data_IF_079695606399
#
_entry.id   IF_079695606399
#
_cell.length_a   1.000
_cell.length_b   1.000
_cell.length_c   1.000
_cell.angle_alpha   90.00
_cell.angle_beta   90.00
_cell.angle_gamma   90.00
#
_symmetry.space_group_name_H-M   'P 1'
#
loop_
_entity.id
_entity.type
_entity.pdbx_description
1 polymer ?
#
# COMPACT_ATOMS: atom_id res chain seq x y z
N UNK A 1 18.31 25.32 -19.47
CA UNK A 1 17.71 24.94 -20.91
C UNK A 1 16.77 25.12 -21.49
N UNK A 2 15.90 24.42 -20.87
CA UNK A 2 14.23 24.06 -21.24
C UNK A 2 13.52 25.46 -21.90
N UNK A 3 13.27 26.32 -21.29
CA UNK A 3 13.04 27.96 -20.89
C UNK A 3 13.74 28.90 -21.97
N UNK A 4 15.08 27.85 -22.46
CA UNK A 4 15.60 28.83 -23.72
C UNK A 4 14.78 28.84 -25.11
N UNK A 5 14.87 30.04 -25.79
CA UNK A 5 13.98 29.65 -27.10
C UNK A 5 14.62 28.87 -27.98
N UNK A 6 14.07 28.44 -29.23
CA UNK A 6 14.74 27.79 -30.19
C UNK A 6 15.57 28.12 -30.82
N UNK A 7 15.80 29.51 -30.95
CA UNK A 7 17.39 29.77 -31.67
C UNK A 7 18.79 29.54 -30.26
N UNK A 8 18.49 29.89 -29.19
CA UNK A 8 19.20 30.16 -28.35
C UNK A 8 19.79 28.61 -27.68
N UNK A 9 18.73 27.43 -27.87
CA UNK A 9 18.99 25.89 -27.42
C UNK A 9 19.53 25.49 -28.73
N UNK A 10 19.23 25.94 -29.96
CA UNK A 10 20.24 25.19 -30.93
C UNK A 10 21.36 25.93 -31.25
N UNK A 11 21.70 27.52 -30.75
CA UNK A 11 23.23 27.90 -30.54
C UNK A 11 24.07 27.13 -29.78
N UNK A 12 23.02 26.48 -28.16
CA UNK A 12 23.96 26.39 -27.38
C UNK A 12 24.59 24.53 -27.82
N UNK A 13 23.43 24.00 -27.99
CA UNK A 13 23.00 22.55 -28.46
C UNK A 13 24.90 22.64 -29.56
N UNK A 14 24.89 23.39 -30.92
CA UNK A 14 25.51 23.47 -31.83
C UNK A 14 26.83 23.78 -31.40
N UNK A 15 27.49 24.47 -30.47
CA UNK A 15 28.61 25.06 -29.82
C UNK A 15 29.07 23.98 -28.77
N UNK A 16 28.17 23.06 -27.80
CA UNK A 16 28.41 21.83 -27.39
C UNK A 16 28.68 20.58 -28.65
N UNK A 17 27.92 20.68 -29.21
CA UNK A 17 28.10 19.44 -30.41
C UNK A 17 29.82 19.54 -30.89
N UNK A 18 30.26 20.57 -31.59
CA UNK A 18 31.00 21.04 -32.07
C UNK A 18 32.37 21.11 -31.18
N UNK A 19 32.33 21.24 -29.75
CA UNK A 19 33.35 21.15 -28.63
C UNK A 19 33.41 20.08 -28.50
N UNK A 20 32.35 18.92 -28.07
CA UNK A 20 32.22 17.26 -27.97
C UNK A 20 32.84 16.57 -28.81
N UNK A 21 32.64 16.42 -30.34
CA UNK A 21 33.21 16.14 -31.71
C UNK A 21 34.78 16.14 -31.41
N UNK A 22 35.23 17.57 -31.18
CA UNK A 22 37.07 17.58 -31.23
C UNK A 22 37.41 17.04 -29.85
N UNK A 23 36.72 16.64 -28.43
CA UNK A 23 37.57 16.28 -27.15
C UNK A 23 36.26 16.07 -26.30
N UNK A 24 35.91 14.45 -26.84
CA UNK A 24 34.70 14.08 -25.94
C UNK A 24 35.01 14.33 -24.10
N UNK A 25 36.17 14.05 -24.05
CA UNK A 25 36.40 14.05 -22.63
C UNK A 25 36.76 15.51 -22.06
N UNK A 26 36.91 16.28 -23.07
CA UNK A 26 36.85 17.85 -22.55
C UNK A 26 38.88 17.73 -22.36
N UNK A 27 39.05 18.34 -20.88
CA UNK A 27 40.51 18.04 -20.04
C UNK A 27 41.06 16.46 -19.48
N UNK A 28 39.61 15.76 -19.57
CA UNK A 28 40.17 14.29 -19.02
C UNK A 28 39.60 14.34 -17.43
N UNK A 29 39.55 15.53 -16.85
CA UNK A 29 39.13 15.70 -15.42
C UNK A 29 37.32 15.94 -14.90
N UNK A 30 36.91 16.74 -15.49
CA UNK A 30 35.46 17.56 -15.88
C UNK A 30 34.56 16.44 -17.11
N UNK A 31 33.87 15.47 -16.60
CA UNK A 31 32.36 14.97 -17.69
C UNK A 31 31.78 15.56 -18.20
N UNK A 32 31.80 17.36 -17.76
CA UNK A 32 30.79 18.35 -18.62
C UNK A 32 30.66 18.07 -19.42
N UNK A 33 31.18 17.91 -20.72
CA UNK A 33 31.11 17.32 -22.40
C UNK A 33 30.22 16.05 -22.19
N UNK A 34 29.92 14.90 -21.41
CA UNK A 34 28.96 14.49 -21.15
C UNK A 34 28.05 14.59 -20.25
N UNK A 35 28.15 14.81 -19.49
CA UNK A 35 26.85 15.20 -18.72
C UNK A 35 26.21 16.57 -19.19
N UNK A 36 26.27 17.65 -19.78
CA UNK A 36 26.07 18.68 -20.53
C UNK A 36 25.19 18.04 -21.68
N UNK A 37 25.94 17.25 -22.23
CA UNK A 37 25.14 16.36 -23.43
C UNK A 37 24.00 15.94 -23.44
N UNK A 38 24.01 15.26 -22.08
CA UNK A 38 22.80 14.32 -21.71
C UNK A 38 21.36 15.21 -21.52
N UNK A 39 21.87 16.33 -20.87
CA UNK A 39 21.13 17.77 -20.65
C UNK A 39 20.34 18.05 -21.77
N UNK A 40 21.17 18.63 -22.79
CA UNK A 40 20.81 19.30 -23.94
C UNK A 40 19.94 17.84 -25.23
N UNK A 41 20.22 16.43 -24.69
CA UNK A 41 19.73 15.92 -25.50
C UNK A 41 18.40 15.14 -24.81
N UNK A 42 18.28 15.78 -23.67
CA UNK A 42 17.07 15.21 -23.02
C UNK A 42 16.21 16.26 -23.44
N UNK A 43 16.34 17.65 -23.16
CA UNK A 43 15.98 18.70 -24.14
C UNK A 43 15.47 19.13 -25.55
N UNK A 44 16.14 18.07 -26.17
CA UNK A 44 15.69 17.83 -27.70
C UNK A 44 14.81 16.76 -27.59
N UNK A 45 14.69 15.38 -27.05
CA UNK A 45 13.98 14.18 -26.88
C UNK A 45 12.92 14.87 -26.30
N UNK A 46 12.48 15.87 -25.14
CA UNK A 46 11.22 16.23 -24.72
C UNK A 46 10.72 17.37 -25.94
N UNK A 47 11.08 17.76 -26.85
CA UNK A 47 10.77 18.65 -28.13
C UNK A 47 10.70 17.80 -29.21
N UNK A 48 11.12 16.75 -29.39
CA UNK A 48 10.85 16.02 -30.90
C UNK A 48 9.67 15.40 -30.94
N UNK A 49 8.88 15.49 -31.81
CA UNK A 49 7.62 14.87 -32.28
C UNK A 49 7.35 13.56 -32.89
N UNK A 50 8.79 13.26 -33.27
CA UNK A 50 8.74 12.02 -34.14
C UNK A 50 9.21 10.96 -33.80
N UNK A 51 8.86 10.03 -33.39
CA UNK A 51 9.43 8.73 -32.30
C UNK A 51 10.64 7.89 -33.08
N UNK A 52 10.91 8.41 -34.16
CA UNK A 52 12.05 7.75 -34.69
C UNK A 52 13.20 8.42 -34.23
N UNK A 53 13.31 9.66 -34.57
CA UNK A 53 14.08 10.96 -33.92
C UNK A 53 14.21 10.80 -32.46
N UNK A 54 12.94 10.25 -31.68
CA UNK A 54 12.84 10.43 -29.95
C UNK A 54 13.70 8.95 -29.99
N UNK A 55 14.13 8.15 -30.58
CA UNK A 55 14.70 7.19 -30.71
C UNK A 55 16.20 7.30 -30.57
N UNK A 56 16.52 7.98 -31.82
CA UNK A 56 17.73 8.13 -32.10
C UNK A 56 18.26 9.21 -30.79
N UNK A 57 18.12 9.88 -30.20
CA UNK A 57 18.33 10.91 -29.29
C UNK A 57 18.29 10.17 -28.26
N UNK A 58 17.58 9.32 -27.83
CA UNK A 58 17.23 8.18 -26.48
C UNK A 58 18.34 6.90 -26.92
N UNK A 59 18.70 6.35 -27.29
CA UNK A 59 20.41 5.90 -27.87
C UNK A 59 21.44 6.71 -27.71
N UNK A 60 21.41 7.95 -28.14
CA UNK A 60 22.28 9.06 -27.88
C UNK A 60 22.91 9.28 -26.76
N UNK A 61 21.41 9.52 -25.42
CA UNK A 61 21.69 9.82 -24.16
C UNK A 61 22.07 8.46 -23.76
N UNK A 62 22.21 7.07 -24.11
CA UNK A 62 22.84 6.37 -23.22
C UNK A 62 24.35 6.17 -23.76
N UNK A 63 24.37 6.49 -24.98
CA UNK A 63 25.85 5.85 -25.42
C UNK A 63 26.55 7.38 -24.51
N UNK A 64 26.41 8.42 -24.46
CA UNK A 64 26.92 9.53 -23.22
C UNK A 64 27.11 9.18 -21.80
N UNK A 65 26.50 8.13 -21.50
CA UNK A 65 26.49 7.62 -20.01
C UNK A 65 27.87 6.12 -20.04
N UNK A 66 27.89 5.67 -21.46
CA UNK A 66 29.07 4.29 -21.34
C UNK A 66 30.13 4.99 -21.66
N UNK A 67 29.98 6.38 -22.66
CA UNK A 67 31.10 7.15 -23.23
C UNK A 67 31.89 7.70 -21.64
N UNK A 68 31.10 8.15 -20.79
CA UNK A 68 31.91 8.60 -19.47
C UNK A 68 32.45 7.58 -18.66
N UNK A 69 31.56 6.64 -18.75
CA UNK A 69 32.06 5.43 -17.46
C UNK A 69 33.45 4.76 -18.07
N UNK A 70 33.72 5.05 -19.58
CA UNK A 70 34.80 4.62 -19.54
C UNK A 70 35.68 5.58 -19.33
N UNK A 71 35.76 6.87 -19.00
CA UNK A 71 36.61 7.98 -18.76
C UNK A 71 36.75 7.87 -17.62
N UNK A 72 36.20 7.76 -16.65
CA UNK A 72 35.61 8.21 -15.47
C UNK A 72 35.39 7.23 -14.25
N UNK A 73 36.01 7.46 -13.06
CA UNK A 73 35.74 6.48 -11.99
C UNK A 73 34.26 6.49 -11.09
N UNK A 74 33.17 6.88 -11.91
CA UNK A 74 31.92 6.62 -11.53
C UNK A 74 30.85 5.83 -11.78
N UNK A 75 31.17 4.35 -12.05
CA UNK A 75 30.87 3.39 -13.04
C UNK A 75 29.38 3.58 -11.98
N UNK A 76 28.99 3.30 -10.71
CA UNK A 76 27.94 2.79 -10.33
C UNK A 76 27.43 4.03 -10.07
N UNK A 77 27.69 4.99 -10.14
CA UNK A 77 26.40 6.27 -10.10
C UNK A 77 25.98 6.86 -11.74
N UNK A 78 26.92 6.41 -12.63
CA UNK A 78 26.29 6.27 -14.27
C UNK A 78 25.12 5.61 -14.18
N UNK A 79 24.92 4.09 -14.05
CA UNK A 79 24.89 2.95 -14.47
C UNK A 79 22.98 2.97 -13.73
N UNK A 80 23.18 3.73 -12.60
CA UNK A 80 22.25 4.00 -11.65
C UNK A 80 21.11 4.94 -12.78
N UNK A 81 22.05 6.44 -13.02
CA UNK A 81 20.93 7.56 -14.03
C UNK A 81 20.86 6.88 -15.26
N UNK A 82 21.19 5.87 -15.72
CA UNK A 82 21.19 5.51 -17.30
C UNK A 82 19.99 4.47 -16.90
N UNK A 83 19.62 3.71 -16.35
CA UNK A 83 18.87 3.09 -15.82
C UNK A 83 17.60 3.71 -15.57
N UNK A 84 17.33 4.91 -14.76
CA UNK A 84 16.71 5.89 -14.18
C UNK A 84 16.14 6.69 -15.54
N UNK A 85 16.94 6.87 -16.75
CA UNK A 85 16.71 7.32 -17.84
C UNK A 85 15.79 6.50 -19.03
N UNK A 86 16.13 5.45 -18.67
CA UNK A 86 15.71 4.28 -19.23
C UNK A 86 14.11 3.81 -19.19
N UNK A 87 14.04 4.35 -17.79
CA UNK A 87 12.84 3.84 -17.59
C UNK A 87 11.73 5.40 -18.04
N UNK A 88 12.11 5.84 -17.75
CA UNK A 88 11.47 7.57 -18.20
C UNK A 88 11.11 7.50 -19.79
N UNK A 89 11.94 6.98 -20.70
CA UNK A 89 12.25 7.13 -22.20
C UNK A 89 11.28 5.59 -22.36
N UNK A 90 10.41 6.07 -23.16
CA UNK A 90 8.66 5.27 -23.88
C UNK A 90 9.74 4.05 -24.16
N UNK A 91 10.76 3.64 -25.05
CA UNK A 91 11.56 2.98 -26.20
C UNK A 91 11.99 2.01 -25.33
N UNK A 92 12.10 2.42 -24.03
CA UNK A 92 12.84 1.41 -22.87
C UNK A 92 11.81 1.07 -21.79
N UNK A 93 11.36 1.73 -20.96
CA UNK A 93 9.94 1.92 -20.16
C UNK A 93 10.14 0.11 -19.48
N UNK A 94 9.25 -0.33 -19.65
CA UNK A 94 8.64 -1.53 -18.92
C UNK A 94 9.24 -2.63 -19.39
N UNK A 95 10.20 -2.36 -20.02
CA UNK A 95 11.17 -3.97 -20.62
C UNK A 95 12.31 -4.15 -20.09
N UNK A 96 12.65 -4.86 -20.76
CA UNK A 96 13.86 -6.36 -19.79
C UNK A 96 14.83 -5.33 -19.73
N UNK A 97 15.79 -4.77 -20.79
CA UNK A 97 16.65 -4.02 -20.93
C UNK A 97 17.14 -3.07 -19.57
N UNK A 98 15.70 -2.54 -19.85
CA UNK A 98 15.18 -1.23 -18.39
C UNK A 98 15.44 -2.38 -17.08
N UNK A 99 14.83 -3.67 -16.64
CA UNK A 99 15.16 -4.18 -15.42
C UNK A 99 16.60 -4.71 -15.36
N UNK A 100 17.20 -5.16 -16.50
CA UNK A 100 18.44 -5.67 -16.03
C UNK A 100 19.49 -4.42 -16.15
N UNK A 101 19.16 -3.12 -16.48
CA UNK A 101 20.33 -2.21 -16.26
C UNK A 101 19.57 -1.76 -14.84
N UNK A 102 18.88 -1.80 -14.13
CA UNK A 102 18.50 -1.78 -12.81
C UNK A 102 19.34 -2.43 -11.71
N UNK A 103 18.79 -3.93 -12.15
CA UNK A 103 19.29 -4.95 -11.15
C UNK A 103 21.14 -4.51 -11.00
N UNK A 104 22.09 -4.68 -12.68
CA UNK A 104 23.30 -4.23 -12.56
C UNK A 104 23.89 -3.05 -12.13
N UNK A 105 23.28 -1.21 -11.94
CA UNK A 105 23.18 -0.50 -11.32
C UNK A 105 22.96 -0.65 -9.67
N UNK A 106 22.37 -1.32 -9.16
CA UNK A 106 21.69 -1.82 -7.52
C UNK A 106 22.92 -2.62 -7.31
N UNK A 107 23.19 -3.72 -8.10
CA UNK A 107 24.57 -4.72 -7.28
C UNK A 107 26.14 -3.90 -7.84
N UNK A 108 26.38 -3.28 -8.59
CA UNK A 108 27.22 -2.50 -8.39
C UNK A 108 27.52 -1.37 -7.84
N UNK A 109 26.11 -0.47 -7.43
CA UNK A 109 26.13 0.62 -6.42
C UNK A 109 26.15 -0.02 -4.62
N UNK A 110 25.09 -0.87 -4.72
CA UNK A 110 24.83 -1.52 -3.34
C UNK A 110 24.25 -0.43 -2.53
N UNK A 111 24.88 -0.18 -1.22
CA UNK A 111 23.95 0.86 -0.05
C UNK A 111 25.02 2.20 -0.70
N UNK A 112 25.15 2.13 -1.66
CA UNK A 112 25.80 3.93 -2.44
C UNK A 112 24.83 4.07 -3.59
N UNK A 113 23.67 3.55 -3.59
CA UNK A 113 22.98 3.24 -5.05
C UNK A 113 21.56 4.63 -4.36
N UNK A 114 21.47 5.07 -5.73
CA UNK A 114 20.44 6.65 -5.38
C UNK A 114 19.58 6.75 -4.74
N UNK A 115 18.87 7.34 -4.13
CA UNK A 115 17.27 7.15 -3.76
C UNK A 115 16.51 7.04 -5.07
N UNK A 116 16.79 7.77 -6.20
CA UNK A 116 15.85 7.69 -7.31
C UNK A 116 15.35 6.12 -8.03
N UNK A 117 16.41 5.00 -7.28
CA UNK A 117 16.52 4.01 -8.35
C UNK A 117 15.01 3.49 -8.07
N UNK A 118 14.83 3.51 -6.40
CA UNK A 118 13.81 2.36 -5.28
C UNK A 118 12.74 2.84 -6.19
N UNK A 119 12.06 3.73 -6.44
CA UNK A 119 10.46 3.88 -6.74
C UNK A 119 10.53 3.45 -8.53
N UNK A 120 11.45 3.81 -9.82
CA UNK A 120 10.98 3.07 -10.71
C UNK A 120 11.33 1.64 -10.31
N UNK A 121 11.96 0.79 -9.80
CA UNK A 121 12.75 -0.74 -9.81
C UNK A 121 11.74 -0.98 -9.32
N UNK A 122 10.72 -0.70 -8.25
CA UNK A 122 9.83 -1.03 -7.78
C UNK A 122 8.35 -1.36 -8.97
N UNK A 123 8.17 0.29 -9.40
CA UNK A 123 7.09 0.06 -10.65
C UNK A 123 7.80 -1.19 -11.83
N UNK A 124 8.78 -1.67 -12.14
CA UNK A 124 9.42 -2.83 -12.97
C UNK A 124 9.07 -3.74 -11.99
N UNK A 125 9.37 -4.18 -11.41
CA UNK A 125 9.29 -5.64 -10.20
C UNK A 125 8.02 -5.90 -10.24
N UNK A 126 7.15 -4.87 -9.66
CA UNK A 126 5.37 -5.11 -9.45
C UNK A 126 4.63 -5.61 -11.05
N UNK A 127 4.97 -4.96 -12.15
CA UNK A 127 4.79 -4.75 -13.64
C UNK A 127 5.35 -5.97 -14.16
N UNK A 128 6.62 -6.97 -13.66
CA UNK A 128 7.21 -7.99 -14.27
C UNK A 128 6.60 -9.00 -13.72
N UNK A 129 6.49 -9.24 -12.00
CA UNK A 129 5.71 -10.25 -10.78
C UNK A 129 4.48 -10.53 -11.53
N UNK A 130 3.90 -9.48 -12.07
CA UNK A 130 2.22 -9.35 -12.40
C UNK A 130 2.16 -9.79 -13.97
N UNK A 131 2.95 -9.55 -14.30
CA UNK A 131 3.58 -10.46 -16.17
C UNK A 131 3.96 -11.48 -16.23
N UNK A 132 4.23 -12.45 -15.16
CA UNK A 132 4.82 -13.48 -14.85
C UNK A 132 5.94 -13.77 -15.32
N UNK A 133 6.83 -12.58 -16.01
CA UNK A 133 7.92 -13.15 -16.20
C UNK A 133 9.18 -12.78 -15.21
N UNK A 134 8.93 -12.74 -13.61
CA UNK A 134 9.81 -12.93 -12.84
C UNK A 134 8.99 -13.37 -11.72
N UNK A 135 9.77 -14.24 -10.67
CA UNK A 135 8.72 -15.19 -9.90
C UNK A 135 8.55 -14.87 -8.54
N UNK A 136 8.58 -14.89 -7.95
CA UNK A 136 7.59 -14.77 -6.02
C UNK A 136 8.90 -14.74 -5.10
N UNK A 137 10.12 -15.76 -5.88
CA UNK A 137 11.82 -15.49 -4.91
C UNK A 137 12.45 -14.39 -5.65
N UNK A 138 12.53 -13.97 -6.66
CA UNK A 138 13.25 -12.90 -7.04
C UNK A 138 12.41 -11.30 -6.84
N UNK A 139 11.09 -11.52 -6.72
CA UNK A 139 10.48 -9.96 -6.72
C UNK A 139 10.67 -9.88 -5.06
N UNK A 140 10.72 -11.37 -3.76
CA UNK A 140 11.02 -10.44 -2.22
C UNK A 140 12.88 -10.44 -2.90
N UNK A 141 13.81 -10.88 -2.88
CA UNK A 141 15.06 -10.52 -3.02
C UNK A 141 15.75 -9.34 -3.73
N UNK A 142 14.87 -9.50 -5.20
CA UNK A 142 14.75 -7.82 -4.95
C UNK A 142 14.33 -6.20 -3.99
N UNK A 143 12.72 -6.38 -3.57
CA UNK A 143 12.28 -5.90 -2.94
C UNK A 143 13.50 -5.57 -1.17
N UNK A 144 13.75 -6.44 -0.70
CA UNK A 144 14.71 -6.47 0.78
C UNK A 144 16.18 -5.95 0.46
N UNK A 145 16.48 -5.81 -1.23
CA UNK A 145 18.03 -5.36 -1.16
C UNK A 145 17.72 -3.78 -1.39
N UNK A 146 16.15 -3.67 -1.79
CA UNK A 146 15.77 -1.93 -1.75
C UNK A 146 15.65 -1.69 -0.72
N UNK A 147 14.55 -1.84 0.14
CA UNK A 147 14.47 -2.00 1.74
C UNK A 147 16.22 -1.96 2.43
N UNK A 148 17.03 -2.44 2.14
CA UNK A 148 18.07 -2.90 2.53
C UNK A 148 19.29 -1.60 2.67
N UNK A 149 18.84 -0.53 0.95
CA UNK A 149 19.31 0.49 0.79
C UNK A 149 18.47 1.67 0.95
N UNK A 150 17.55 1.33 1.29
CA UNK A 150 16.96 2.58 1.94
C UNK A 150 17.12 3.12 3.93
N UNK A 151 16.93 1.50 4.19
CA UNK A 151 17.49 1.84 5.73
C UNK A 151 18.29 2.19 5.81
N UNK A 152 19.54 1.78 5.19
CA UNK A 152 20.79 1.98 5.49
C UNK A 152 20.85 3.90 5.41
N UNK A 153 20.48 3.85 4.34
CA UNK A 153 20.62 5.50 4.22
C UNK A 153 19.82 6.39 4.81
N UNK A 154 18.44 6.34 4.86
CA UNK A 154 17.75 6.68 6.08
C UNK A 154 18.95 7.12 7.09
N UNK A 155 19.48 6.55 8.36
CA UNK A 155 20.17 6.21 9.31
C UNK A 155 21.58 6.85 9.24
N UNK A 156 21.90 7.00 7.78
CA UNK A 156 24.13 6.84 7.15
C UNK A 156 24.20 8.30 6.50
N UNK A 157 22.63 8.88 5.76
CA UNK A 157 22.69 10.10 4.69
C UNK A 157 22.20 11.25 5.38
N UNK A 158 22.74 11.59 5.68
CA UNK A 158 22.66 13.48 6.03
C UNK A 158 22.37 14.07 5.65
N UNK A 159 22.83 13.99 3.99
CA UNK A 159 21.82 15.06 3.01
C UNK A 159 21.04 14.85 2.55
N UNK A 160 20.98 13.48 2.36
CA UNK A 160 19.61 12.56 1.31
C UNK A 160 18.59 11.62 2.48
N UNK A 161 18.89 11.59 3.73
CA UNK A 161 18.54 10.36 4.13
C UNK A 161 16.48 10.82 3.85
N UNK A 162 16.25 11.95 4.05
CA UNK A 162 14.68 12.08 3.99
C UNK A 162 14.04 11.75 2.67
N UNK A 163 15.26 11.70 1.44
CA UNK A 163 14.56 11.41 -0.27
C UNK A 163 14.51 9.77 0.08
N UNK A 164 15.48 9.37 0.71
CA UNK A 164 15.50 7.63 0.70
C UNK A 164 13.88 7.44 1.13
N UNK A 165 13.49 7.65 2.83
CA UNK A 165 12.15 7.89 3.45
C UNK A 165 11.11 7.85 2.97
N UNK A 166 11.31 9.04 2.09
CA UNK A 166 10.12 9.37 0.96
C UNK A 166 10.48 8.25 -0.49
N UNK A 167 11.13 8.16 -1.11
CA UNK A 167 11.39 7.05 -1.99
C UNK A 167 11.17 5.43 -1.57
N UNK A 168 11.47 5.30 -0.32
CA UNK A 168 10.70 3.55 0.16
C UNK A 168 9.45 3.90 0.79
N UNK A 169 8.98 5.01 0.98
CA UNK A 169 7.52 4.93 1.21
C UNK A 169 6.67 5.00 -0.22
N UNK A 170 7.53 5.37 -1.27
CA UNK A 170 6.32 5.71 -2.72
C UNK A 170 7.01 3.79 -3.22
N UNK A 171 7.74 3.58 -3.19
CA UNK A 171 8.30 2.22 -3.44
C UNK A 171 7.38 0.68 -2.78
N UNK A 172 7.01 0.99 -1.32
CA UNK A 172 6.42 -0.10 -0.46
C UNK A 172 5.06 0.47 -1.26
N UNK A 173 4.45 1.78 -1.56
CA UNK A 173 3.02 1.65 -2.15
C UNK A 173 2.33 0.84 -3.25
N UNK A 174 3.48 0.71 -4.02
CA UNK A 174 3.64 -0.07 -5.21
C UNK A 174 3.52 -1.57 -5.15
N UNK A 175 4.20 -1.85 -4.17
CA UNK A 175 4.02 -3.41 -3.56
C UNK A 175 2.79 -3.84 -3.08
N UNK A 176 2.10 -3.14 -2.60
CA UNK A 176 0.73 -3.00 -1.95
C UNK A 176 -0.24 -4.07 -2.86
N UNK A 177 0.31 -3.70 -4.23
CA UNK A 177 -0.56 -4.54 -5.38
C UNK A 177 -0.68 -5.91 -5.39
N UNK A 178 0.19 -6.52 -4.80
CA UNK A 178 0.97 -7.72 -4.88
C UNK A 178 1.33 -8.25 -3.76
N UNK A 179 1.59 -7.42 -2.35
CA UNK A 179 2.08 -8.32 -1.41
C UNK A 179 1.61 -9.19 -0.88
N UNK A 180 0.27 -9.73 -0.94
CA UNK A 180 -0.39 -10.46 -0.98
C UNK A 180 -0.24 -12.13 -0.89
N UNK A 181 0.53 -11.60 -2.34
CA UNK A 181 0.92 -13.02 -3.46
C UNK A 181 1.97 -12.76 -3.02
N UNK A 182 3.04 -11.83 -2.81
CA UNK A 182 4.89 -12.05 -2.73
C UNK A 182 4.90 -12.36 -1.37
N UNK A 183 4.49 -11.96 -0.45
CA UNK A 183 5.03 -11.96 0.85
C UNK A 183 4.49 -12.93 1.69
N UNK A 184 5.47 -13.53 3.01
CA UNK A 184 4.64 -14.65 3.66
C UNK A 184 4.40 -13.77 4.90
N UNK A 185 3.84 -14.92 5.83
CA UNK A 185 3.58 -14.71 7.47
C UNK A 185 4.50 -13.51 8.12
N UNK A 186 6.00 -13.56 7.77
CA UNK A 186 6.72 -12.95 8.17
C UNK A 186 7.07 -11.54 7.71
N UNK A 187 6.75 -11.23 6.94
CA UNK A 187 6.65 -9.93 6.59
C UNK A 187 5.47 -9.25 6.88
N UNK A 188 3.91 -9.57 6.93
CA UNK A 188 3.34 -9.44 7.57
C UNK A 188 3.21 -9.15 9.15
N UNK A 189 3.79 -10.05 9.74
CA UNK A 189 4.01 -9.57 11.28
C UNK A 189 4.59 -8.76 11.48
N UNK A 190 6.08 -8.70 10.71
CA UNK A 190 6.44 -7.72 10.99
C UNK A 190 5.37 -5.76 10.61
N UNK A 191 4.91 -5.96 9.45
CA UNK A 191 4.48 -4.68 9.28
C UNK A 191 3.19 -4.56 10.19
N UNK A 192 2.45 -5.50 10.27
CA UNK A 192 0.74 -5.51 11.01
C UNK A 192 0.70 -5.57 12.75
N UNK A 193 2.13 -6.56 13.17
CA UNK A 193 1.69 -6.30 14.86
C UNK A 193 2.34 -5.12 15.18
N UNK A 194 3.10 -3.72 14.89
CA UNK A 194 3.31 -2.54 15.41
C UNK A 194 1.82 -1.66 15.41
N UNK A 195 1.20 -1.88 14.49
CA UNK A 195 -0.02 -1.60 14.31
C UNK A 195 -1.50 -2.30 15.22
N UNK A 196 -1.09 -3.43 15.16
CA UNK A 196 -1.79 -4.06 16.57
C UNK A 196 -1.45 -3.27 17.94
N UNK A 197 -0.47 -3.14 18.22
CA UNK A 197 0.43 -2.82 19.23
C UNK A 197 0.06 -1.28 19.60
N UNK A 198 -0.06 -0.41 18.55
CA UNK A 198 -0.59 0.98 18.82
C UNK A 198 -2.34 1.12 18.92
N UNK A 199 -3.10 0.03 18.74
CA UNK A 199 -4.40 0.23 18.85
C UNK A 199 -5.00 -0.77 19.51
N UNK A 200 -4.68 -1.28 20.68
CA UNK A 200 -5.23 -2.64 20.99
C UNK A 200 -6.90 -2.45 21.70
N UNK A 201 -7.59 -1.30 21.69
CA UNK A 201 -8.95 -1.02 22.03
C UNK A 201 -9.57 -0.77 20.10
N UNK A 202 -8.83 -0.89 19.64
CA UNK A 202 -9.61 -0.67 17.95
C UNK A 202 -10.16 -2.15 17.54
N UNK A 203 -11.70 -2.36 17.49
CA UNK A 203 -12.05 -3.76 17.03
C UNK A 203 -11.46 -3.80 15.41
N UNK A 204 -11.82 -3.00 15.01
CA UNK A 204 -11.72 -3.08 13.05
C UNK A 204 -10.41 -3.28 13.14
N UNK A 205 -9.42 -2.55 13.41
CA UNK A 205 -7.60 -2.81 13.40
C UNK A 205 -7.34 -3.95 13.96
N UNK A 206 -7.87 -4.36 15.03
CA UNK A 206 -7.21 -5.68 16.03
C UNK A 206 -8.13 -6.79 14.78
N UNK A 207 -9.16 -6.46 14.81
CA UNK A 207 -10.15 -7.85 13.44
C UNK A 207 -8.71 -7.65 11.95
N UNK A 208 -8.75 -6.85 11.31
CA UNK A 208 -7.98 -6.82 10.23
C UNK A 208 -6.69 -7.56 10.79
N UNK A 209 -5.76 -6.47 11.45
CA UNK A 209 -4.49 -7.74 11.38
C UNK A 209 -4.56 -9.28 11.69
N UNK A 210 -5.35 -9.81 12.35
CA UNK A 210 -5.71 -10.90 13.20
C UNK A 210 -6.31 -11.54 11.51
N UNK A 211 -7.23 -11.19 10.71
CA UNK A 211 -7.88 -11.74 9.63
C UNK A 211 -6.54 -12.31 8.72
N UNK A 212 -5.66 -10.80 8.54
CA UNK A 212 -4.72 -10.40 7.44
C UNK A 212 -3.73 -11.91 8.01
N UNK A 213 -3.32 -11.93 8.68
CA UNK A 213 -2.08 -12.93 9.57
C UNK A 213 -2.35 -14.30 8.86
N UNK A 214 -3.30 -14.58 9.66
CA UNK A 214 -3.98 -15.90 9.23
C UNK A 214 -4.24 -16.05 7.22
N UNK A 215 -4.59 -15.45 6.59
CA UNK A 215 -4.58 -15.63 5.31
C UNK A 215 -3.29 -15.40 4.82
N UNK A 216 -2.16 -15.15 5.41
CA UNK A 216 -0.52 -14.77 5.02
C UNK A 216 -0.17 -16.42 5.68
N UNK A 217 -0.84 -17.22 6.39
CA UNK A 217 -0.08 -18.32 6.77
C UNK A 217 0.21 -18.67 8.23
N UNK A 218 0.41 -17.28 8.81
CA UNK A 218 0.65 -17.50 10.02
C UNK A 218 -0.08 -18.58 11.40
N UNK A 219 0.94 -19.14 11.85
CA UNK A 219 0.67 -20.27 12.61
C UNK A 219 -0.03 -19.91 14.18
N UNK A 220 -1.29 -20.16 13.86
CA UNK A 220 -2.88 -19.74 14.74
C UNK A 220 -2.41 -20.04 16.05
N UNK A 221 -1.63 -21.32 16.58
CA UNK A 221 -0.95 -21.72 17.79
C UNK A 221 0.14 -21.14 18.33
N UNK A 222 0.33 -19.74 17.48
CA UNK A 222 1.80 -19.33 18.04
C UNK A 222 1.60 -17.83 18.72
N UNK A 223 1.95 -17.70 19.48
CA UNK A 223 1.91 -17.22 20.97
C UNK A 223 1.06 -15.96 20.38
N UNK A 224 2.15 -14.91 19.61
CA UNK A 224 1.30 -13.57 19.14
C UNK A 224 -0.17 -13.75 18.16
N UNK A 225 -0.29 -14.72 17.39
CA UNK A 225 -1.66 -15.25 17.06
C UNK A 225 -2.68 -15.05 18.20
N UNK A 226 -2.19 -16.15 18.74
CA UNK A 226 -3.22 -16.25 20.39
C UNK A 226 -3.35 -15.02 20.91
N UNK A 227 -2.78 -14.46 21.27
CA UNK A 227 -2.83 -13.09 21.98
C UNK A 227 -3.36 -12.07 20.76
N UNK A 228 -3.61 -11.79 19.81
CA UNK A 228 -4.08 -11.15 19.06
C UNK A 228 -5.61 -11.88 18.65
N UNK A 229 -6.02 -12.89 18.74
CA UNK A 229 -6.88 -13.60 18.91
C UNK A 229 -7.96 -13.27 19.73
N UNK A 230 -7.19 -13.32 21.46
CA UNK A 230 -7.74 -13.69 22.51
C UNK A 230 -8.55 -12.04 22.58
N UNK A 231 -7.57 -10.98 22.21
CA UNK A 231 -7.77 -9.55 22.53
C UNK A 231 -9.07 -9.74 21.37
N UNK A 232 -9.19 -9.56 19.94
CA UNK A 232 -9.95 -9.64 19.40
C UNK A 232 -11.44 -10.15 19.89
N UNK A 233 -11.26 -11.51 20.03
CA UNK A 233 -12.86 -12.40 20.76
C UNK A 233 -13.27 -11.48 21.92
N UNK A 234 -12.23 -10.98 22.94
CA UNK A 234 -12.68 -10.52 24.24
C UNK A 234 -12.83 -9.03 23.68
N UNK A 235 -13.08 -8.28 23.24
CA UNK A 235 -13.22 -6.76 22.65
C UNK A 235 -14.86 -7.02 21.68
N UNK A 236 -14.73 -8.19 20.78
CA UNK A 236 -16.13 -8.42 20.13
C UNK A 236 -16.76 -8.81 21.10
N UNK A 237 -16.59 -10.02 22.07
CA UNK A 237 -17.55 -10.01 23.01
C UNK A 237 -18.24 -8.83 23.72
N UNK A 238 -17.34 -7.76 24.19
CA UNK A 238 -17.94 -6.38 25.49
C UNK A 238 -18.75 -5.91 24.08
N UNK A 239 -18.57 -5.59 23.14
CA UNK A 239 -19.00 -4.68 22.21
C UNK A 239 -20.18 -5.30 22.00
N UNK A 240 -20.46 -6.60 21.57
CA UNK A 240 -21.59 -6.92 21.41
C UNK A 240 -22.36 -7.09 22.49
N UNK A 241 -22.21 -7.53 23.97
CA UNK A 241 -22.54 -7.21 24.88
C UNK A 241 -23.43 -5.57 24.87
N UNK A 242 -22.14 -4.55 25.27
CA UNK A 242 -23.34 -3.08 25.14
C UNK A 242 -24.22 -3.17 24.14
N UNK A 243 -23.67 -3.25 22.59
CA UNK A 243 -24.74 -3.43 21.63
C UNK A 243 -26.32 -4.03 21.63
N UNK A 244 -26.35 -4.81 22.44
CA UNK A 244 -27.31 -5.92 22.94
C UNK A 244 -28.15 -5.05 23.73
N UNK A 245 -27.35 -4.48 25.31
CA UNK A 245 -28.21 -3.87 25.61
C UNK A 245 -28.53 -2.70 25.46
N UNK A 246 -27.98 -2.16 24.56
CA UNK A 246 -28.73 -0.69 24.07
C UNK A 246 -29.71 -0.79 22.96
N UNK A 247 -29.69 -1.93 22.49
CA UNK A 247 -30.97 -2.30 22.03
C UNK A 247 -32.32 -2.42 22.32
N UNK A 248 -31.46 -3.50 23.59
CA UNK A 248 -32.31 -3.82 24.51
C UNK A 248 -33.14 -2.83 25.46
N UNK A 249 -32.52 -1.75 25.73
CA UNK A 249 -33.08 -0.62 26.96
C UNK A 249 -33.74 0.35 25.34
N UNK A 250 -33.21 0.01 24.32
CA UNK A 250 -33.74 1.14 23.41
C UNK A 250 -35.40 0.94 22.50
N UNK A 251 -34.92 -0.31 22.45
CA UNK A 251 -36.33 -1.02 21.74
C UNK A 251 -36.86 -1.98 22.81
N UNK A 252 -38.36 -1.37 22.96
CA UNK A 252 -39.03 -2.57 24.48
C UNK A 252 -40.38 -3.81 23.52
N UNK A 253 -40.10 -3.64 21.92
CA UNK A 253 -40.80 -4.46 21.36
C UNK A 253 -39.57 -5.43 21.73
N UNK A 254 -38.71 -5.65 21.44
CA UNK A 254 -37.49 -6.26 21.08
C UNK A 254 -36.83 -6.77 22.42
N UNK A 255 -36.88 -6.32 23.34
CA UNK A 255 -36.59 -7.07 24.70
C UNK A 255 -37.72 -7.25 25.65
N UNK A 256 -38.73 -6.85 25.41
CA UNK A 256 -40.14 -8.11 25.86
C UNK A 256 -39.85 -9.43 25.18
N UNK A 257 -39.49 -9.45 23.91
CA UNK A 257 -39.73 -10.44 22.80
C UNK A 257 -38.33 -11.57 23.40
N UNK A 258 -37.18 -11.05 24.01
CA UNK A 258 -36.27 -11.19 23.87
C UNK A 258 -36.49 -12.12 25.73
N UNK A 259 -36.86 -11.32 26.99
CA UNK A 259 -37.24 -11.42 27.96
C UNK A 259 -38.55 -12.62 27.88
N UNK A 260 -39.51 -12.93 27.25
CA UNK A 260 -40.50 -13.93 27.26
C UNK A 260 -39.81 -15.20 26.55
N UNK A 261 -38.26 -14.99 25.66
CA UNK A 261 -37.72 -16.49 25.47
C UNK A 261 -37.04 -16.81 26.65
N UNK A 262 -36.19 -15.82 27.65
CA UNK A 262 -35.64 -15.93 28.85
C UNK A 262 -36.35 -16.77 29.79
N UNK A 263 -37.87 -16.38 29.79
CA UNK A 263 -38.46 -16.95 31.14
C UNK A 263 -38.97 -15.80 31.88
N UNK A 264 -38.22 -14.73 31.51
CA UNK A 264 -38.69 -13.42 32.78
C UNK A 264 -40.08 -12.83 32.32
N UNK A 265 -40.96 -13.55 32.15
CA UNK A 265 -42.60 -13.52 31.66
C UNK A 265 -43.27 -12.36 32.25
N UNK A 266 -43.06 -11.78 33.93
CA UNK A 266 -43.03 -10.56 34.28
C UNK A 266 -42.91 -9.20 33.57
N UNK A 267 -41.08 -9.34 33.59
CA UNK A 267 -40.65 -8.65 32.70
C UNK A 267 -41.04 -7.91 31.71
N UNK A 268 -41.09 -9.46 30.70
CA UNK A 268 -41.75 -9.05 29.26
C UNK A 268 -42.78 -8.46 28.85
N UNK A 269 -44.13 -8.79 30.13
CA UNK A 269 -44.93 -8.07 29.67
C UNK A 269 -44.88 -6.52 30.59
N UNK A 270 -44.10 -6.13 30.87
CA UNK A 270 -43.92 -4.75 31.36
C UNK A 270 -43.63 -3.65 29.99
N UNK A 271 -42.46 -4.86 29.19
CA UNK A 271 -41.88 -3.95 28.07
C UNK A 271 -42.56 -4.36 26.91
N UNK A 272 -43.79 -5.27 26.47
CA UNK A 272 -44.51 -5.28 25.92
C UNK A 272 -45.63 -4.14 26.09
N UNK A 273 -46.07 -3.82 27.34
CA UNK A 273 -47.20 -2.77 27.32
C UNK A 273 -46.47 -1.41 26.65
N UNK A 274 -44.91 -1.32 27.24
CA UNK A 274 -44.16 -0.04 26.76
C UNK A 274 -44.08 0.14 25.15
N UNK A 275 -43.75 -1.28 24.58
CA UNK A 275 -44.04 -1.43 23.19
C UNK A 275 -45.23 -0.96 22.33
N UNK A 276 -46.34 -0.96 23.11
CA UNK A 276 -47.41 -0.59 22.84
C UNK A 276 -47.54 1.18 23.07
N UNK A 277 -47.10 1.21 23.51
CA UNK A 277 -46.89 3.07 23.33
C UNK A 277 -46.73 3.38 22.19
N UNK A 278 -45.38 2.86 21.80
CA UNK A 278 -44.81 3.68 20.31
C UNK A 278 -44.99 2.64 19.00
N UNK A 279 -45.63 1.17 19.44
CA UNK A 279 -45.77 0.76 17.96
C UNK A 279 -46.84 1.12 17.11
N UNK A 280 -46.92 1.58 15.62
CA UNK A 280 -48.38 2.21 15.29
C UNK A 280 -48.62 1.03 14.15
N UNK A 281 -47.68 0.15 13.79
CA UNK A 281 -48.62 -0.60 12.86
C UNK A 281 -49.55 -1.86 13.50
N UNK A 282 -50.61 -2.08 12.55
CA UNK A 282 -51.75 -2.59 13.48
C UNK A 282 -51.42 -4.55 13.73
N UNK A 283 -50.85 -4.89 12.77
CA UNK A 283 -50.02 -6.16 12.44
C UNK A 283 -48.73 -6.49 13.79
N UNK A 284 -48.05 -5.40 14.10
CA UNK A 284 -47.11 -5.54 15.65
C UNK A 284 -47.67 -5.63 16.27
N UNK A 285 -49.09 -4.31 16.44
CA UNK A 285 -49.69 -4.23 17.69
C UNK A 285 -50.50 -5.78 18.08
N UNK A 286 -51.17 -6.11 17.05
CA UNK A 286 -51.60 -7.50 17.18
C UNK A 286 -50.97 -8.64 17.66
N UNK A 287 -49.74 -8.96 17.37
CA UNK A 287 -48.36 -9.45 17.65
C UNK A 287 -48.42 -9.73 18.87
N UNK A 288 -48.23 -8.05 19.82
CA UNK A 288 -47.77 -7.72 20.90
C UNK A 288 -49.06 -8.17 21.94
N UNK A 289 -49.93 -7.94 21.46
CA UNK A 289 -50.99 -8.39 22.07
C UNK A 289 -51.22 -9.71 22.20
N UNK A 290 -51.34 -10.31 21.13
CA UNK A 290 -51.43 -12.23 21.08
C UNK A 290 -50.25 -12.65 21.97
N UNK A 291 -49.02 -12.08 22.19
CA UNK A 291 -47.60 -12.30 23.11
C UNK A 291 -48.39 -12.12 24.58
N UNK A 292 -48.37 -10.80 24.87
CA UNK A 292 -49.11 -10.76 26.43
C UNK A 292 -50.05 -11.92 26.80
N UNK A 293 -51.36 -12.01 25.47
CA UNK A 293 -52.36 -13.00 26.28
C UNK A 293 -52.21 -14.36 26.55
N UNK A 294 -50.77 -14.46 25.61
CA UNK A 294 -50.40 -15.82 25.58
C UNK A 294 -49.56 -15.95 27.23
N UNK A 295 -48.82 -15.41 27.14
CA UNK A 295 -47.95 -14.94 28.91
C UNK A 295 -48.81 -15.26 30.16
N UNK A 296 -50.51 -14.34 30.40
CA UNK A 296 -51.13 -14.18 31.05
C UNK A 296 -52.15 -15.71 31.18
N UNK A 297 -52.21 -16.08 29.82
CA UNK A 297 -52.59 -17.64 29.80
C UNK A 297 -52.21 -18.57 30.12
N UNK A 298 -51.33 -18.85 29.42
CA UNK A 298 -49.91 -20.30 29.54
C UNK A 298 -49.12 -20.25 31.05
N UNK A 299 -48.95 -18.86 31.17
CA UNK A 299 -47.53 -18.68 32.31
C UNK A 299 -47.95 -18.83 33.95
N UNK A 300 -48.87 -17.52 33.67
CA UNK A 300 -49.40 -17.28 35.10
C UNK A 300 -51.41 -17.71 35.46
N UNK A 301 -51.51 -18.47 34.08
CA UNK A 301 -52.98 -19.19 34.90
C UNK A 301 -54.04 -18.58 34.73
N UNK A 302 -54.32 -16.74 34.15
CA UNK A 302 -55.26 -15.92 34.56
C UNK A 302 -55.46 -15.19 33.13
N UNK A 303 -56.52 -16.63 32.76
CA UNK A 303 -57.79 -16.29 31.75
C UNK A 303 -58.24 -15.26 31.55
N UNK A 304 -58.59 -14.61 32.98
CA UNK A 304 -58.98 -13.13 32.64
C UNK A 304 -58.63 -11.95 32.27
N UNK A 305 -56.82 -12.25 32.65
CA UNK A 305 -56.66 -10.93 32.30
C UNK A 305 -55.99 -11.36 30.37
N UNK A 306 -55.75 -12.30 29.76
CA UNK A 306 -55.58 -12.52 29.01
C UNK A 306 -56.63 -12.17 27.45
N UNK A 307 -58.21 -12.31 27.84
CA UNK A 307 -59.12 -12.27 27.66
C UNK A 307 -59.31 -10.43 27.59
N UNK A 308 -58.63 -9.76 28.30
CA UNK A 308 -58.68 -8.18 28.48
C UNK A 308 -57.36 -7.75 27.21
N UNK A 309 -56.35 -8.64 27.25
CA UNK A 309 -54.91 -8.06 26.44
C UNK A 309 -55.36 -8.47 24.61
N UNK A 310 -56.71 -9.22 24.26
CA UNK A 310 -57.14 -9.47 23.21
C UNK A 310 -58.33 -8.98 22.58
#
# INVERSE_FOLDING_TARGET
LEQLSAEEFNLAYNNWKKAYDIAPAADGQRPSHYSDGRNLLKVKYKRAKDEAEKKEIAAKILELYDQQAQCYENEAFLMGRKAFDMFYMPEYGYREETYEAFKKALEVGEKDSEYILLEPMAQILVYFYKSKKIDQAETQKAYTQLEEIADYNIGNNDRFGQYYESSKARMASHFKEIEDEVFDCAYFKKKLVPEYEANKDSLEIIKYVYVKLRQQGCDSTETKMVEIRTAYETLAAKINIEREKMRRDSNACYDASQLQQEGEYSRALARYEECLETATDAEARAQVYYSIASIKLYRQNNAGGAVSAA
#
